data_IF_453600086394
#
_entry.id   IF_453600086394
#
_cell.length_a   1.000
_cell.length_b   1.000
_cell.length_c   1.000
_cell.angle_alpha   90.00
_cell.angle_beta   90.00
_cell.angle_gamma   90.00
#
_symmetry.space_group_name_H-M   'P 1'
#
loop_
_entity.id
_entity.type
_entity.pdbx_description
1 polymer ?
#
# COMPACT_ATOMS: atom_id res chain seq x y z
N UNK A 1 -41.29 42.86 -45.04
CA UNK A 1 -41.04 41.40 -45.75
C UNK A 1 -39.63 41.78 -45.82
N UNK A 2 -38.44 41.58 -44.72
CA UNK A 2 -37.14 41.11 -44.66
C UNK A 2 -36.40 40.77 -43.51
N UNK A 3 -36.96 40.06 -42.44
CA UNK A 3 -36.12 39.91 -41.07
C UNK A 3 -36.30 38.31 -40.74
N UNK A 4 -36.18 37.24 -41.31
CA UNK A 4 -36.23 35.96 -41.32
C UNK A 4 -35.23 35.32 -41.76
N UNK A 5 -33.72 35.27 -41.95
CA UNK A 5 -32.69 34.39 -42.72
C UNK A 5 -31.45 34.62 -41.94
N UNK A 6 -31.27 35.06 -40.54
CA UNK A 6 -30.17 34.64 -39.67
C UNK A 6 -30.34 34.03 -38.53
N UNK A 7 -30.48 33.12 -38.21
CA UNK A 7 -30.90 32.39 -37.20
C UNK A 7 -30.65 31.15 -37.28
N UNK A 8 -29.77 30.76 -38.49
CA UNK A 8 -29.79 28.72 -38.96
C UNK A 8 -28.01 28.98 -39.04
N UNK A 9 -26.95 29.88 -38.51
CA UNK A 9 -25.93 28.97 -38.76
C UNK A 9 -24.79 29.18 -37.45
N UNK A 10 -25.28 29.20 -36.51
CA UNK A 10 -24.86 28.86 -34.99
C UNK A 10 -24.71 27.73 -34.05
N UNK A 11 -25.21 26.71 -34.72
CA UNK A 11 -24.87 25.29 -33.91
C UNK A 11 -24.59 24.24 -34.61
N UNK A 12 -23.20 24.08 -35.12
CA UNK A 12 -22.99 22.72 -35.25
C UNK A 12 -21.16 22.94 -34.99
N UNK A 13 -20.46 22.94 -33.57
CA UNK A 13 -19.19 22.82 -33.38
C UNK A 13 -19.32 22.28 -31.81
N UNK A 14 -20.27 21.32 -31.63
CA UNK A 14 -19.82 20.63 -30.04
C UNK A 14 -19.63 19.38 -30.07
N UNK A 15 -18.80 18.87 -31.16
CA UNK A 15 -18.77 17.31 -31.92
C UNK A 15 -18.41 16.83 -30.50
N UNK A 16 -18.88 15.85 -29.14
CA UNK A 16 -18.13 15.49 -28.15
C UNK A 16 -16.91 14.74 -28.31
N UNK A 17 -16.02 15.59 -27.20
CA UNK A 17 -14.65 14.50 -26.98
C UNK A 17 -15.78 13.26 -26.49
N UNK A 18 -15.57 12.71 -27.02
CA UNK A 18 -15.78 11.08 -26.54
C UNK A 18 -14.86 10.27 -25.01
N UNK A 19 -15.67 10.71 -24.13
CA UNK A 19 -14.56 10.66 -22.55
C UNK A 19 -14.03 9.39 -23.11
N UNK A 20 -12.59 9.37 -22.27
CA UNK A 20 -11.66 8.41 -22.54
C UNK A 20 -12.10 7.40 -21.85
N UNK A 21 -11.88 5.89 -22.12
CA UNK A 21 -12.40 5.02 -21.79
C UNK A 21 -11.71 4.88 -20.10
N UNK A 22 -12.41 3.91 -19.23
CA UNK A 22 -11.65 3.68 -17.94
C UNK A 22 -9.56 3.04 -18.06
N UNK A 23 -10.13 1.98 -19.18
CA UNK A 23 -8.53 1.71 -19.60
C UNK A 23 -8.09 2.47 -20.12
N UNK A 24 -8.04 3.46 -21.22
CA UNK A 24 -7.06 3.92 -21.79
C UNK A 24 -6.54 5.55 -20.64
N UNK A 25 -7.49 5.63 -19.29
CA UNK A 25 -7.63 6.72 -17.86
C UNK A 25 -6.56 5.95 -17.28
N UNK A 26 -6.83 4.53 -16.89
CA UNK A 26 -5.40 3.93 -16.45
C UNK A 26 -4.09 3.76 -17.40
N UNK A 27 -4.23 3.35 -18.47
CA UNK A 27 -3.00 3.41 -19.35
C UNK A 27 -2.33 4.49 -19.37
N UNK A 28 -3.24 5.99 -19.58
CA UNK A 28 -1.84 6.84 -19.51
C UNK A 28 -1.55 7.51 -18.25
N UNK A 29 -2.60 7.01 -17.16
CA UNK A 29 -1.53 7.43 -15.90
C UNK A 29 -0.27 6.26 -15.81
N UNK A 30 -0.87 4.99 -15.65
CA UNK A 30 0.38 3.84 -15.62
C UNK A 30 1.79 4.34 -16.33
N UNK A 31 1.43 4.52 -17.91
CA UNK A 31 2.29 5.36 -18.42
C UNK A 31 3.08 6.24 -18.21
N UNK A 32 2.68 7.45 -17.32
CA UNK A 32 3.18 8.63 -16.94
C UNK A 32 4.13 7.75 -15.37
N UNK A 33 4.10 6.81 -14.68
CA UNK A 33 5.49 6.08 -14.46
C UNK A 33 6.30 5.75 -15.07
N UNK A 34 6.25 4.90 -16.24
CA UNK A 34 7.17 4.13 -17.10
C UNK A 34 8.07 5.07 -18.14
N UNK A 35 9.55 5.27 -17.83
CA UNK A 35 10.45 5.53 -18.53
C UNK A 35 10.26 5.21 -19.91
N UNK A 36 10.64 6.48 -20.82
CA UNK A 36 10.74 6.14 -22.27
C UNK A 36 11.72 5.27 -22.78
N UNK A 37 12.66 5.14 -22.26
CA UNK A 37 13.28 3.89 -22.25
C UNK A 37 13.03 2.54 -22.06
N UNK A 38 11.85 2.68 -21.10
CA UNK A 38 11.13 1.08 -20.52
C UNK A 38 10.03 1.24 -21.64
N UNK A 39 9.59 1.82 -22.08
CA UNK A 39 8.73 1.88 -23.23
C UNK A 39 8.87 2.08 -24.84
N UNK A 40 9.76 1.81 -25.22
CA UNK A 40 10.71 1.67 -26.46
C UNK A 40 11.40 0.29 -25.95
N UNK A 41 11.22 -0.68 -25.48
CA UNK A 41 11.62 -2.47 -25.16
C UNK A 41 10.34 -2.93 -25.62
N UNK A 42 9.42 -1.76 -25.73
CA UNK A 42 8.23 -2.88 -26.14
C UNK A 42 7.65 -2.82 -27.68
N UNK A 43 7.29 -3.51 -28.67
CA UNK A 43 6.48 -2.95 -29.48
C UNK A 43 4.80 -2.44 -28.96
N UNK A 44 3.82 -1.82 -29.90
CA UNK A 44 3.06 -1.38 -29.35
C UNK A 44 1.77 -2.19 -29.59
N UNK A 45 1.88 -3.65 -29.70
CA UNK A 45 1.37 -4.57 -29.62
C UNK A 45 1.60 -5.03 -28.34
N UNK A 46 2.78 -5.55 -27.84
CA UNK A 46 3.25 -5.92 -26.39
C UNK A 46 2.92 -4.58 -25.37
N UNK A 47 3.34 -3.34 -25.58
CA UNK A 47 2.74 -2.37 -24.70
C UNK A 47 1.06 -2.41 -24.14
N UNK A 48 0.69 -2.66 -25.35
CA UNK A 48 -1.19 -2.81 -25.57
C UNK A 48 -1.25 -4.08 -24.04
N UNK A 49 -0.91 -5.78 -24.39
CA UNK A 49 -1.18 -6.45 -24.03
C UNK A 49 -0.47 -6.38 -22.21
N UNK A 50 0.79 -5.84 -22.39
CA UNK A 50 1.42 -5.86 -20.86
C UNK A 50 0.31 -4.59 -20.21
N UNK A 51 -0.25 -3.65 -20.40
CA UNK A 51 -1.04 -2.69 -20.15
C UNK A 51 -2.43 -3.09 -19.99
N UNK A 52 -3.28 -4.01 -20.91
CA UNK A 52 -4.28 -4.95 -20.53
C UNK A 52 -4.71 -5.81 -19.60
N UNK A 53 -3.19 -6.96 -19.04
CA UNK A 53 -2.91 -8.04 -18.02
C UNK A 53 -2.62 -6.49 -16.67
N UNK A 54 -2.10 -5.93 -16.73
CA UNK A 54 -2.02 -4.34 -15.60
C UNK A 54 -3.23 -3.92 -15.31
N UNK A 55 -4.42 -3.67 -16.14
CA UNK A 55 -5.85 -3.28 -15.90
C UNK A 55 -6.40 -3.85 -14.97
N UNK A 56 -6.31 -5.34 -15.86
CA UNK A 56 -7.48 -6.59 -15.31
C UNK A 56 -7.21 -6.48 -13.65
N UNK A 57 -5.72 -6.69 -13.48
CA UNK A 57 -4.93 -7.17 -12.05
C UNK A 57 -5.79 -5.95 -11.33
N UNK A 58 -5.23 -5.01 -11.91
CA UNK A 58 -5.99 -3.45 -11.21
C UNK A 58 -7.46 -3.33 -10.80
N UNK A 59 -8.36 -4.34 -11.77
CA UNK A 59 -9.46 -4.01 -11.39
C UNK A 59 -10.20 -5.00 -10.01
N UNK A 60 -9.48 -6.42 -10.27
CA UNK A 60 -9.58 -7.15 -9.59
C UNK A 60 -8.82 -6.78 -7.97
N UNK A 61 -7.82 -6.25 -7.70
CA UNK A 61 -7.23 -5.87 -6.31
C UNK A 61 -8.48 -4.79 -5.65
N UNK A 62 -8.75 -3.51 -7.26
CA UNK A 62 -9.62 -2.59 -6.45
C UNK A 62 -11.02 -3.31 -5.63
N UNK A 63 -11.39 -3.76 -5.94
CA UNK A 63 -13.05 -5.02 -5.32
C UNK A 63 -12.47 -5.65 -4.45
N UNK A 64 -11.17 -6.41 -3.99
CA UNK A 64 -10.83 -6.94 -3.25
C UNK A 64 -10.20 -5.78 -1.90
N UNK A 65 -9.96 -4.73 -2.36
CA UNK A 65 -9.65 -3.68 -1.68
C UNK A 65 -7.76 -4.17 -1.34
N UNK A 66 -7.38 -4.58 -2.50
CA UNK A 66 -6.03 -4.83 -2.26
C UNK A 66 -5.19 -6.08 -2.87
N UNK A 67 -4.68 -6.58 -3.47
CA UNK A 67 -4.04 -7.76 -3.57
C UNK A 67 -2.66 -7.57 -3.95
N UNK A 68 -2.33 -9.14 -3.74
CA UNK A 68 -1.03 -9.00 -4.23
C UNK A 68 -0.94 -10.47 -5.17
N UNK A 69 0.18 -10.41 -6.40
CA UNK A 69 0.38 -11.54 -7.15
C UNK A 69 1.87 -12.14 -7.28
N UNK A 70 2.40 -13.19 -7.81
CA UNK A 70 3.44 -13.19 -7.65
C UNK A 70 3.84 -14.74 -8.81
N UNK A 71 3.47 -14.61 -10.05
CA UNK A 71 3.85 -14.95 -11.49
C UNK A 71 4.98 -15.32 -12.03
N UNK A 72 5.59 -16.13 -12.40
CA UNK A 72 6.76 -16.49 -13.51
C UNK A 72 6.66 -15.78 -15.27
N UNK A 73 7.90 -14.71 -15.29
CA UNK A 73 7.80 -13.85 -16.12
C UNK A 73 8.76 -14.71 -17.39
N UNK A 74 8.53 -15.03 -18.67
CA UNK A 74 9.40 -15.67 -19.45
C UNK A 74 9.94 -13.99 -20.44
N UNK A 75 10.66 -13.39 -20.15
CA UNK A 75 11.19 -12.54 -20.58
C UNK A 75 12.63 -12.66 -21.24
N UNK A 76 13.02 -12.59 -22.50
CA UNK A 76 14.27 -13.25 -23.10
C UNK A 76 14.30 -11.77 -23.64
N UNK A 77 14.47 -10.55 -22.56
CA UNK A 77 15.48 -9.15 -23.15
C UNK A 77 16.40 -8.97 -23.19
N UNK A 78 17.15 -9.42 -24.42
CA UNK A 78 18.51 -8.81 -24.99
C UNK A 78 18.79 -7.78 -24.49
N UNK A 79 19.81 -7.34 -23.39
CA UNK A 79 20.47 -6.05 -23.09
C UNK A 79 20.92 -5.50 -24.65
N UNK A 80 21.46 -4.27 -24.83
CA UNK A 80 22.77 -3.39 -25.56
C UNK A 80 23.00 -3.92 -25.85
N UNK A 81 24.03 -4.82 -24.78
CA UNK A 81 25.42 -5.48 -24.51
C UNK A 81 25.22 -7.08 -24.47
N UNK A 82 24.38 -7.76 -25.56
CA UNK A 82 24.60 -9.42 -25.69
C UNK A 82 24.19 -9.93 -24.59
N UNK A 83 23.79 -9.54 -22.90
CA UNK A 83 24.08 -9.97 -21.51
C UNK A 83 22.09 -10.73 -21.77
N UNK A 84 21.60 -11.98 -22.10
CA UNK A 84 20.35 -12.10 -21.36
C UNK A 84 20.13 -11.62 -20.14
N UNK A 85 19.04 -10.67 -20.00
CA UNK A 85 18.49 -10.22 -18.96
C UNK A 85 17.38 -11.62 -18.60
N UNK A 86 17.58 -12.62 -18.16
CA UNK A 86 16.46 -13.22 -17.31
C UNK A 86 15.57 -12.51 -16.12
N UNK A 87 14.61 -12.27 -16.54
CA UNK A 87 14.11 -11.66 -15.14
C UNK A 87 12.96 -13.13 -15.28
N UNK A 88 12.87 -13.63 -14.23
CA UNK A 88 12.06 -15.15 -14.15
C UNK A 88 10.75 -14.78 -13.01
N UNK A 89 10.59 -13.59 -12.75
CA UNK A 89 9.53 -13.64 -11.97
C UNK A 89 9.02 -12.16 -11.66
N UNK A 90 7.67 -11.92 -11.59
CA UNK A 90 6.82 -10.54 -11.37
C UNK A 90 5.60 -10.37 -10.00
N UNK A 91 6.48 -9.25 -9.31
CA UNK A 91 5.69 -8.99 -8.40
C UNK A 91 4.82 -7.93 -8.55
N UNK A 92 3.28 -8.41 -8.29
CA UNK A 92 2.11 -7.23 -8.86
C UNK A 92 1.87 -6.38 -7.52
N UNK A 93 1.78 -5.61 -7.51
CA UNK A 93 0.80 -5.47 -5.74
C UNK A 93 0.13 -3.90 -5.79
N UNK A 94 -1.04 -4.46 -5.77
CA UNK A 94 -2.20 -3.02 -5.65
C UNK A 94 -3.26 -2.72 -4.72
N UNK A 95 -2.65 -2.04 -3.90
CA UNK A 95 -3.68 -1.44 -2.63
C UNK A 95 -4.39 -0.58 -2.36
N UNK A 96 -5.08 -0.25 -1.77
CA UNK A 96 -4.81 1.61 -1.09
C UNK A 96 -3.75 2.11 -0.46
N UNK A 97 -4.08 3.14 -0.55
CA UNK A 97 -2.50 3.80 -0.99
C UNK A 97 -1.72 4.02 0.86
N UNK A 98 -1.19 3.18 0.58
CA UNK A 98 -0.25 3.29 2.65
C UNK A 98 1.06 3.58 2.56
N UNK A 99 1.11 4.64 3.55
CA UNK A 99 2.94 4.44 3.73
C UNK A 99 3.38 3.65 3.84
N UNK A 100 5.08 3.61 3.46
CA UNK A 100 5.98 2.29 3.57
C UNK A 100 5.50 0.92 2.47
N UNK A 101 4.50 0.71 1.46
CA UNK A 101 4.28 -0.33 0.70
C UNK A 101 5.74 -0.17 0.11
N UNK A 102 6.25 0.66 -0.98
CA UNK A 102 7.36 0.27 -1.57
C UNK A 102 8.60 0.15 -0.52
N UNK A 103 8.80 0.57 0.63
CA UNK A 103 9.63 0.38 1.19
C UNK A 103 9.79 -1.39 2.06
N UNK A 104 8.70 -1.72 2.66
CA UNK A 104 8.65 -2.75 2.83
C UNK A 104 8.70 -3.77 1.98
N UNK A 105 8.18 -3.99 1.00
CA UNK A 105 8.92 -4.85 0.14
C UNK A 105 9.94 -4.93 -0.64
N UNK A 106 10.66 -3.39 -1.08
CA UNK A 106 11.86 -3.26 -0.93
C UNK A 106 12.99 -4.41 0.12
N UNK A 107 12.47 -4.09 1.06
CA UNK A 107 13.24 -4.89 2.24
C UNK A 107 12.94 -5.83 2.40
N UNK A 108 12.00 -6.53 2.30
CA UNK A 108 11.91 -8.12 1.89
C UNK A 108 12.54 -8.57 0.93
N UNK A 109 12.76 -8.04 -0.83
CA UNK A 109 13.31 -8.32 -1.54
C UNK A 109 15.05 -8.33 -0.97
N UNK A 110 15.54 -7.07 -0.45
CA UNK A 110 16.28 -7.28 -0.08
C UNK A 110 17.31 -8.58 1.11
N UNK A 111 16.10 -9.00 2.06
CA UNK A 111 16.42 -9.78 2.63
C UNK A 111 16.30 -11.29 2.54
N UNK A 112 15.74 -11.52 1.09
CA UNK A 112 15.77 -12.67 0.42
C UNK A 112 16.75 -12.32 -0.49
N UNK A 113 17.59 -11.92 -0.73
CA UNK A 113 18.87 -11.65 -1.69
C UNK A 113 18.39 -11.14 -2.64
N UNK A 114 16.80 -10.91 -3.21
CA UNK A 114 16.38 -10.85 -4.17
C UNK A 114 16.61 -9.42 -5.42
N UNK A 115 17.13 -9.74 -6.56
CA UNK A 115 17.97 -8.35 -7.29
C UNK A 115 16.41 -7.74 -7.94
N UNK A 116 16.07 -6.80 -8.00
CA UNK A 116 14.93 -6.10 -8.35
C UNK A 116 15.54 -5.69 -9.46
N UNK A 117 15.10 -5.98 -10.94
CA UNK A 117 15.71 -5.11 -12.21
C UNK A 117 14.46 -4.59 -12.40
N UNK A 118 13.39 -4.27 -12.53
CA UNK A 118 12.47 -3.17 -12.66
C UNK A 118 11.65 -3.09 -11.91
N UNK A 119 11.48 -2.00 -11.67
CA UNK A 119 10.19 -1.19 -10.52
C UNK A 119 9.31 0.04 -11.00
N UNK A 120 7.87 -0.17 -11.37
CA UNK A 120 7.00 0.83 -11.83
C UNK A 120 6.55 1.19 -10.40
N UNK A 121 6.02 2.31 -9.93
CA UNK A 121 5.39 2.52 -8.77
C UNK A 121 4.05 3.43 -9.25
N UNK A 122 3.31 3.50 -10.05
CA UNK A 122 1.97 4.39 -10.11
C UNK A 122 0.89 4.52 -8.68
N UNK A 123 0.90 5.45 -8.14
CA UNK A 123 -0.13 5.92 -7.44
C UNK A 123 -1.35 6.76 -8.57
N UNK A 124 -2.51 6.17 -8.26
CA UNK A 124 -3.49 6.42 -9.43
C UNK A 124 -5.01 7.00 -8.66
N UNK A 125 -5.64 8.11 -8.72
CA UNK A 125 -7.14 8.26 -8.38
C UNK A 125 -8.11 7.73 -9.04
N UNK A 126 -9.04 6.82 -8.22
CA UNK A 126 -10.42 6.03 -8.48
C UNK A 126 -11.20 6.59 -8.28
N UNK A 127 -11.94 6.44 -9.16
CA UNK A 127 -13.72 6.58 -8.61
C UNK A 127 -14.18 5.06 -8.70
N UNK A 128 -14.77 5.05 -7.88
CA UNK A 128 -15.29 3.70 -7.52
C UNK A 128 -17.03 4.01 -7.12
N UNK A 129 -17.88 2.70 -8.13
CA UNK A 129 -19.32 2.54 -7.80
C UNK A 129 -19.68 2.33 -6.04
N UNK A 130 -20.75 1.95 -5.94
CA UNK A 130 -21.57 1.27 -4.48
C UNK A 130 -20.81 0.20 -4.58
N UNK A 131 -20.31 -1.01 -6.00
CA UNK A 131 -20.13 -2.27 -6.07
C UNK A 131 -18.49 -2.24 -6.27
N UNK A 132 -18.00 -1.51 -5.64
CA UNK A 132 -16.32 -1.03 -5.97
C UNK A 132 -15.48 -1.34 -7.86
N UNK A 133 -16.58 -1.22 -8.58
CA UNK A 133 -15.93 -1.45 -9.59
C UNK A 133 -15.12 0.12 -9.89
N UNK A 134 -14.30 0.31 -10.91
CA UNK A 134 -13.94 1.81 -11.11
C UNK A 134 -14.50 2.17 -12.45
N UNK A 135 -15.08 3.50 -11.97
CA UNK A 135 -16.00 4.57 -12.56
C UNK A 135 -14.78 4.74 -13.75
N UNK A 136 -13.78 5.60 -12.89
CA UNK A 136 -12.50 6.42 -13.37
C UNK A 136 -11.29 6.21 -13.20
N UNK A 137 -10.53 6.60 -13.42
CA UNK A 137 -8.77 6.75 -13.20
C UNK A 137 -8.74 8.07 -13.36
N UNK A 138 -7.81 8.60 -12.60
CA UNK A 138 -7.45 9.91 -12.88
C UNK A 138 -5.87 10.31 -12.10
N UNK A 139 -5.76 11.32 -12.14
CA UNK A 139 -4.69 11.59 -11.29
C UNK A 139 -4.69 11.96 -9.56
N UNK A 140 -3.89 11.17 -9.05
CA UNK A 140 -4.43 11.28 -7.70
C UNK A 140 -4.12 12.12 -6.88
N UNK A 141 -5.22 12.80 -6.29
CA UNK A 141 -5.40 14.26 -5.70
C UNK A 141 -5.77 13.90 -4.00
N UNK A 142 -5.48 15.04 -3.44
CA UNK A 142 -5.54 14.21 -1.50
C UNK A 142 -7.15 14.31 -1.21
N UNK A 143 -8.12 14.64 -1.96
CA UNK A 143 -9.47 14.03 -1.39
C UNK A 143 -10.15 12.73 -1.98
N UNK A 144 -8.72 12.05 -2.81
CA UNK A 144 -9.44 11.03 -3.59
C UNK A 144 -9.07 9.57 -2.86
N UNK A 145 -9.86 8.26 -3.27
CA UNK A 145 -9.21 7.02 -3.02
C UNK A 145 -8.27 6.74 -3.74
N UNK A 146 -6.86 6.59 -3.79
CA UNK A 146 -5.63 6.86 -3.87
C UNK A 146 -5.27 4.98 -3.50
N UNK A 147 -4.99 4.68 -5.04
CA UNK A 147 -4.23 2.94 -4.63
C UNK A 147 -2.93 2.92 -5.44
N UNK A 148 -2.15 2.69 -5.11
CA UNK A 148 -0.52 2.09 -4.89
C UNK A 148 -0.69 0.67 -5.82
N UNK A 149 0.29 1.06 -6.93
CA UNK A 149 0.58 -0.32 -8.02
C UNK A 149 1.78 -0.67 -8.16
N UNK A 150 2.12 -1.16 -7.16
CA UNK A 150 3.67 -1.44 -8.02
C UNK A 150 4.00 -2.51 -8.43
N UNK A 151 4.59 -2.79 -9.49
CA UNK A 151 5.47 -3.34 -10.10
C UNK A 151 7.24 -3.88 -10.22
N UNK A 152 7.39 -4.64 -9.98
CA UNK A 152 8.50 -5.34 -9.78
C UNK A 152 8.47 -6.81 -10.61
N UNK A 153 9.68 -6.75 -11.89
CA UNK A 153 10.57 -7.50 -12.23
C UNK A 153 11.58 -8.13 -11.12
N UNK A 154 12.07 -9.14 -11.09
CA UNK A 154 12.89 -9.66 -9.82
C UNK A 154 13.95 -10.75 -10.70
N UNK A 155 14.92 -11.09 -10.20
CA UNK A 155 15.61 -12.36 -10.58
C UNK A 155 15.36 -13.00 -9.12
N UNK A 156 14.57 -14.19 -9.67
CA UNK A 156 14.59 -15.36 -8.82
C UNK A 156 14.41 -16.62 -9.02
N UNK A 157 14.46 -18.16 -8.51
CA UNK A 157 13.92 -19.32 -8.92
C UNK A 157 12.62 -19.06 -9.33
N UNK A 158 11.54 -19.51 -10.32
CA UNK A 158 10.67 -19.01 -10.70
C UNK A 158 9.53 -20.94 -10.20
N UNK A 159 10.35 -21.66 -9.10
CA UNK A 159 9.30 -22.86 -8.39
C UNK A 159 8.33 -22.12 -7.96
N UNK A 160 6.75 -23.51 -8.55
CA UNK A 160 5.86 -23.23 -7.76
C UNK A 160 5.39 -22.85 -6.60
N UNK A 161 6.28 -23.72 -5.35
CA UNK A 161 6.50 -23.24 -4.34
C UNK A 161 7.40 -21.80 -3.29
N UNK A 162 8.31 -21.89 -4.03
CA UNK A 162 8.95 -20.62 -4.04
C UNK A 162 7.78 -18.95 -4.41
N UNK A 163 7.09 -19.24 -5.57
CA UNK A 163 6.49 -18.22 -5.73
C UNK A 163 5.13 -18.39 -4.74
N UNK A 164 4.70 -19.30 -4.47
CA UNK A 164 3.12 -19.24 -3.55
C UNK A 164 3.82 -18.47 -1.90
N UNK A 165 5.13 -18.99 -1.64
CA UNK A 165 5.85 -18.34 -0.11
C UNK A 165 6.01 -17.12 -0.72
N UNK A 166 6.43 -16.49 -1.72
CA UNK A 166 6.81 -15.41 -1.54
C UNK A 166 5.46 -14.21 -1.34
N UNK A 167 4.49 -14.68 -2.64
CA UNK A 167 3.26 -14.26 -2.38
C UNK A 167 2.37 -13.95 -0.90
N UNK A 168 2.85 -15.36 -0.44
CA UNK A 168 2.10 -15.00 1.17
C UNK A 168 3.07 -14.32 1.93
N UNK A 169 3.96 -14.49 2.05
CA UNK A 169 5.24 -13.10 2.63
C UNK A 169 5.01 -12.08 2.30
N UNK A 170 4.79 -10.77 1.24
CA UNK A 170 4.30 -10.18 0.49
C UNK A 170 3.03 -9.80 1.23
N UNK A 171 2.16 -10.49 0.88
CA UNK A 171 0.50 -10.08 1.03
C UNK A 171 0.48 -10.03 3.03
N UNK A 172 1.15 -11.06 3.99
CA UNK A 172 1.66 -10.86 5.29
C UNK A 172 1.73 -9.39 5.48
N UNK A 173 3.17 -8.85 4.84
CA UNK A 173 3.70 -7.42 5.02
C UNK A 173 2.35 -6.69 4.79
N UNK A 174 1.74 -6.92 3.46
CA UNK A 174 0.70 -5.72 3.22
C UNK A 174 -0.55 -5.45 4.05
N UNK A 175 -0.88 -6.46 4.69
CA UNK A 175 -1.60 -6.41 5.97
C UNK A 175 -0.87 -5.89 6.99
N UNK A 176 -0.07 -5.78 7.79
CA UNK A 176 0.63 -4.76 8.52
C UNK A 176 0.86 -3.32 8.05
N UNK A 177 1.09 -3.42 6.80
CA UNK A 177 1.47 -1.70 6.51
C UNK A 177 -0.55 -1.06 6.54
N UNK A 178 -1.71 -2.10 5.90
CA UNK A 178 -2.48 -1.61 5.80
C UNK A 178 -3.10 -1.15 7.34
N UNK A 179 -3.14 -2.28 8.54
CA UNK A 179 -3.23 -2.09 9.40
C UNK A 179 -2.49 -1.04 10.49
N UNK A 180 -1.73 -0.69 10.15
CA UNK A 180 -0.78 0.55 10.78
C UNK A 180 -1.27 1.72 10.09
N UNK A 181 -1.57 1.54 9.16
CA UNK A 181 -2.47 2.97 7.85
C UNK A 181 -3.81 3.23 8.58
N UNK A 182 -4.69 2.30 9.15
CA UNK A 182 -5.98 1.80 9.32
C UNK A 182 -6.24 2.40 10.73
N UNK A 183 -5.40 1.81 11.87
CA UNK A 183 -5.47 1.90 13.07
C UNK A 183 -4.80 2.79 13.60
N UNK A 184 -3.91 3.76 12.64
CA UNK A 184 -3.16 5.10 13.15
C UNK A 184 -3.84 6.47 13.94
N UNK A 185 -4.75 6.71 13.64
CA UNK A 185 -5.73 7.68 14.49
C UNK A 185 -5.92 7.20 15.88
N UNK A 186 -6.12 5.62 15.63
CA UNK A 186 -6.89 5.24 16.70
C UNK A 186 -5.48 4.97 18.13
N UNK A 187 -4.11 4.10 17.67
CA UNK A 187 -2.80 4.60 18.14
C UNK A 187 -2.67 5.59 18.79
N UNK A 188 -3.10 6.89 18.33
CA UNK A 188 -2.58 8.00 18.26
C UNK A 188 -3.59 8.62 19.40
N UNK A 189 -4.53 8.33 19.68
CA UNK A 189 -5.95 8.28 20.56
C UNK A 189 -5.19 7.48 21.94
N UNK A 190 -4.61 6.58 21.56
CA UNK A 190 -4.56 5.93 23.10
C UNK A 190 -3.36 6.17 23.51
N UNK A 191 -1.92 6.74 22.60
CA UNK A 191 -1.13 7.63 23.21
C UNK A 191 -1.84 9.12 24.14
N UNK A 192 -2.90 9.87 23.91
CA UNK A 192 -3.04 10.88 24.30
C UNK A 192 -3.68 10.43 25.60
N UNK A 193 -4.87 8.97 25.51
CA UNK A 193 -5.27 8.74 26.66
C UNK A 193 -4.34 8.35 27.98
N UNK A 194 -2.85 7.70 27.34
CA UNK A 194 -1.57 7.47 28.20
C UNK A 194 -1.24 8.60 28.78
N UNK A 195 -1.29 10.14 27.87
CA UNK A 195 -0.24 10.98 28.33
C UNK A 195 -1.51 11.34 30.08
N UNK A 196 -2.85 11.77 29.60
CA UNK A 196 -3.58 12.09 30.48
C UNK A 196 -3.42 11.32 31.53
N UNK A 197 -3.60 9.78 32.17
CA UNK A 197 -3.21 8.93 32.75
C UNK A 197 -2.05 9.25 33.83
N UNK A 198 -0.55 8.99 33.13
CA UNK A 198 0.33 9.43 33.53
C UNK A 198 0.28 11.03 34.26
N UNK A 199 0.05 11.82 33.30
CA UNK A 199 -0.33 13.41 34.27
C UNK A 199 -0.80 13.14 35.82
N UNK A 200 -1.92 12.47 35.91
CA UNK A 200 -3.02 12.03 36.95
C UNK A 200 -2.24 11.55 38.20
N UNK A 201 -0.95 11.05 38.15
CA UNK A 201 -0.37 10.05 38.45
C UNK A 201 0.06 10.62 39.72
N UNK A 202 -0.32 11.15 40.90
CA UNK A 202 0.77 11.62 41.72
C UNK A 202 1.51 11.08 42.89
N UNK A 203 1.96 9.92 42.75
CA UNK A 203 3.02 8.92 43.20
C UNK A 203 4.41 9.10 42.60
N UNK A 204 4.73 9.93 41.53
CA UNK A 204 5.55 10.17 40.66
C UNK A 204 5.65 11.96 40.42
N UNK A 205 7.19 12.25 41.03
CA UNK A 205 7.41 13.74 40.66
C UNK A 205 6.50 14.33 39.72
N UNK A 206 6.02 15.76 39.72
CA UNK A 206 5.55 16.53 38.62
C UNK A 206 6.68 16.59 37.13
N UNK A 207 7.75 16.83 37.61
CA UNK A 207 9.11 17.01 36.98
C UNK A 207 9.21 15.52 35.61
N UNK A 208 9.43 14.61 36.48
CA UNK A 208 9.31 13.07 35.89
C UNK A 208 7.64 12.88 34.78
N UNK A 209 6.64 13.27 35.75
CA UNK A 209 5.42 13.06 34.49
C UNK A 209 5.43 14.41 33.72
N UNK A 210 5.98 15.42 33.66
CA UNK A 210 6.15 16.77 32.83
C UNK A 210 7.37 16.05 31.43
N UNK A 211 8.56 15.06 31.99
CA UNK A 211 9.09 15.08 30.86
C UNK A 211 8.27 13.15 30.18
N UNK A 212 7.39 12.54 30.68
CA UNK A 212 7.02 11.62 30.53
C UNK A 212 5.84 12.31 29.01
N UNK A 213 4.70 13.36 29.59
CA UNK A 213 4.02 14.11 28.88
C UNK A 213 4.96 14.60 27.76
N UNK A 214 5.89 15.30 27.81
CA UNK A 214 7.04 16.02 26.49
C UNK A 214 7.63 14.56 25.22
N UNK A 215 7.82 13.61 25.96
CA UNK A 215 7.97 12.46 25.08
C UNK A 215 6.97 11.94 24.29
N UNK A 216 6.01 11.94 24.97
CA UNK A 216 4.62 11.32 24.12
C UNK A 216 4.05 12.55 23.18
N UNK A 217 4.28 13.88 23.49
CA UNK A 217 4.17 14.75 22.80
C UNK A 217 4.67 14.65 21.79
N UNK A 218 6.03 14.44 21.59
CA UNK A 218 6.87 15.01 20.58
C UNK A 218 7.16 13.17 19.63
N UNK A 219 6.46 11.94 20.48
CA UNK A 219 5.61 11.02 19.03
C UNK A 219 4.83 11.19 18.86
N UNK A 220 3.93 11.84 19.33
CA UNK A 220 2.20 12.42 18.09
C UNK A 220 3.08 13.43 17.25
N UNK A 221 3.72 13.89 17.30
CA UNK A 221 4.32 15.08 16.01
C UNK A 221 5.35 14.28 14.71
N UNK A 222 4.70 13.37 14.39
CA UNK A 222 5.06 12.53 13.17
C UNK A 222 6.53 12.08 13.63
N UNK A 223 7.56 12.88 14.58
CA UNK A 223 8.87 12.11 15.12
C UNK A 223 8.87 10.65 14.77
N UNK A 224 7.97 9.87 14.82
CA UNK A 224 8.05 8.30 14.94
C UNK A 224 6.73 7.55 14.01
N UNK A 225 6.58 6.52 13.37
CA UNK A 225 6.13 5.97 13.10
C UNK A 225 5.59 5.07 14.43
N UNK A 226 4.04 4.66 14.51
CA UNK A 226 3.71 4.38 15.60
C UNK A 226 3.32 3.06 14.70
N UNK A 227 4.16 2.00 14.63
CA UNK A 227 3.49 0.42 14.52
C UNK A 227 2.62 -0.37 14.75
N UNK A 228 2.57 -0.38 16.41
CA UNK A 228 1.53 -1.24 16.86
C UNK A 228 1.33 -0.12 18.45
N UNK A 229 0.23 -0.81 18.73
CA UNK A 229 -0.60 -0.52 20.61
C UNK A 229 -0.73 -1.68 21.23
N UNK A 230 -0.42 -2.02 22.18
CA UNK A 230 -1.48 -2.71 23.15
C UNK A 230 -1.36 -2.29 24.20
N UNK A 231 -2.43 -2.34 25.42
CA UNK A 231 -2.38 -2.82 26.72
C UNK A 231 -2.35 -3.52 27.23
N UNK A 232 -1.48 -3.62 28.48
CA UNK A 232 -1.54 -4.38 29.48
C UNK A 232 -1.49 -4.20 30.47
N UNK A 233 -2.10 -4.93 31.65
CA UNK A 233 -3.07 -4.99 33.00
C UNK A 233 -1.78 -5.73 33.94
N UNK A 234 -1.52 -4.80 35.14
CA UNK A 234 -0.73 -6.04 36.12
C UNK A 234 -1.86 -6.24 36.87
N UNK A 235 -2.20 -7.41 37.54
CA UNK A 235 -2.81 -7.91 38.25
C UNK A 235 -2.97 -7.43 39.62
N UNK A 236 -1.60 -8.17 40.54
CA UNK A 236 -0.91 -7.65 41.61
C UNK A 236 0.41 -7.14 41.71
N UNK A 237 0.59 -6.09 42.58
CA UNK A 237 1.94 -5.30 42.79
C UNK A 237 3.25 -6.73 43.00
N UNK A 238 3.05 -7.47 43.45
CA UNK A 238 4.13 -8.09 43.35
C UNK A 238 4.82 -9.48 42.91
N UNK A 239 4.37 -9.45 41.92
CA UNK A 239 5.05 -9.95 41.19
C UNK A 239 4.76 -9.55 39.52
N UNK A 240 6.17 -9.67 39.27
CA UNK A 240 6.12 -9.75 37.30
C UNK A 240 5.16 -10.64 36.52
N UNK A 241 4.92 -11.66 37.05
CA UNK A 241 4.76 -12.75 36.45
C UNK A 241 2.79 -12.92 35.88
N UNK A 242 2.75 -11.69 36.74
CA UNK A 242 0.72 -11.66 36.18
C UNK A 242 0.75 -10.19 35.52
N UNK A 243 1.24 -9.60 34.58
CA UNK A 243 0.42 -8.94 33.18
C UNK A 243 -0.01 -9.67 32.46
N UNK A 244 -1.41 -9.17 32.29
CA UNK A 244 -2.07 -9.89 31.21
C UNK A 244 -2.64 -8.94 29.99
N UNK A 245 -2.37 -9.53 29.18
CA UNK A 245 -2.89 -8.47 27.60
C UNK A 245 -4.69 -7.92 28.04
N UNK A 246 -4.75 -6.77 27.78
CA UNK A 246 -6.50 -6.47 27.55
C UNK A 246 -6.90 -6.95 26.45
N UNK A 247 -7.73 -7.22 26.56
CA UNK A 247 -8.69 -7.93 25.60
C UNK A 247 -9.12 -6.97 24.28
N UNK A 248 -8.31 -7.61 22.59
CA UNK A 248 -9.03 -6.28 22.42
C UNK A 248 -8.53 -4.46 22.13
N UNK A 249 -7.16 -4.35 22.80
CA UNK A 249 -6.22 -3.58 22.88
C UNK A 249 -5.44 -3.11 21.66
N UNK A 250 -4.97 -4.24 20.99
CA UNK A 250 -4.39 -4.33 20.26
C UNK A 250 -4.42 -3.31 18.78
N UNK A 251 -3.56 -3.04 18.19
CA UNK A 251 -3.65 -2.17 17.06
C UNK A 251 -2.72 -1.91 15.88
N UNK A 252 -2.40 -1.64 15.31
CA UNK A 252 -1.55 -1.87 14.26
C UNK A 252 -1.00 -3.23 13.87
N UNK A 253 0.45 -3.44 14.46
CA UNK A 253 1.01 -5.08 13.59
C UNK A 253 0.58 -5.41 15.14
N UNK A 254 0.37 -5.16 15.77
CA UNK A 254 -0.64 -5.86 17.66
C UNK A 254 -1.51 -6.05 17.47
N UNK A 255 -2.49 -5.72 16.47
CA UNK A 255 -3.92 -6.11 16.63
C UNK A 255 -4.54 -7.97 16.00
N UNK A 256 -5.21 -8.61 16.74
CA UNK A 256 -5.44 -9.60 16.62
C UNK A 256 -5.18 -10.44 15.35
N UNK A 257 -6.11 -9.84 14.38
CA UNK A 257 -6.23 -10.24 13.12
C UNK A 257 -4.80 -10.37 12.39
N UNK A 258 -3.85 -9.42 12.89
CA UNK A 258 -2.41 -10.16 12.44
C UNK A 258 -1.92 -11.04 12.91
N UNK A 259 -1.53 -10.99 14.70
CA UNK A 259 -1.37 -11.97 14.96
C UNK A 259 -1.72 -13.33 15.22
N UNK A 260 -3.04 -13.22 14.97
CA UNK A 260 -3.41 -14.95 14.57
C UNK A 260 -2.56 -15.26 13.39
N UNK A 261 -2.58 -14.61 11.94
CA UNK A 261 -1.54 -15.00 11.05
C UNK A 261 -0.19 -14.36 10.70
N UNK A 262 0.29 -14.09 11.65
CA UNK A 262 1.92 -14.31 11.83
C UNK A 262 1.99 -14.87 13.29
N UNK A 263 2.78 -16.39 12.82
CA UNK A 263 2.59 -17.76 13.96
C UNK A 263 3.36 -16.77 15.38
N UNK A 264 2.23 -16.71 16.17
CA UNK A 264 2.86 -16.12 17.38
C UNK A 264 4.23 -15.89 18.16
N UNK A 265 5.46 -15.13 17.28
CA UNK A 265 6.54 -15.18 17.67
C UNK A 265 7.03 -14.15 18.20
N UNK A 266 6.06 -12.50 17.56
CA UNK A 266 6.27 -11.27 18.44
C UNK A 266 6.08 -11.54 19.89
N UNK A 267 4.56 -11.78 20.12
CA UNK A 267 4.22 -11.95 21.42
C UNK A 267 4.78 -12.70 22.55
N UNK A 268 5.58 -13.68 22.41
CA UNK A 268 6.76 -14.55 22.99
C UNK A 268 7.80 -13.44 23.08
N UNK A 269 8.32 -12.47 22.49
CA UNK A 269 9.42 -11.61 22.79
C UNK A 269 8.88 -10.96 23.72
N UNK A 270 7.14 -10.39 24.00
CA UNK A 270 6.86 -9.06 24.71
C UNK A 270 6.63 -9.72 26.28
N UNK A 271 6.12 -11.12 26.38
CA UNK A 271 6.27 -11.66 27.36
C UNK A 271 6.86 -12.63 27.94
N UNK A 272 8.26 -12.66 27.45
CA UNK A 272 9.39 -13.17 28.57
C UNK A 272 10.66 -11.99 28.83
#
# INVERSE_FOLDING_TARGET
MSEDKQKQAGNKKEQGETAASVFEQFSTQFLRGMSVRMRETYSSTQLDEFLKERFTFFQEATRRSGMVRVKPHQSSTVSQQGTRLNYNVIVEISAPDAPFIVVTVEALMRKMELLIHRKLHPIMGVVLSAKKEIEAVITAEEKMVKFDHLYLEIEADADIVFLKRLETLIAGHMLAVQLVRNHRQKMLQSLESMVKEIESVTSVSAETNGEWSKLCGWLKLDNFTVMGFITFLQQDSDSADNIKTVQNSGYGILAPEYLQKSSNKLLNVLTA
#
